data_IF_417781606088
#
_entry.id   IF_417781606088
#
_cell.length_a   1.000
_cell.length_b   1.000
_cell.length_c   1.000
_cell.angle_alpha   90.00
_cell.angle_beta   90.00
_cell.angle_gamma   90.00
#
_symmetry.space_group_name_H-M   'P 1'
#
loop_
_entity.id
_entity.type
_entity.pdbx_description
1 polymer ?
#
# COMPACT_ATOMS: atom_id res chain seq x y z
N UNK A 1 2.64 -8.31 -2.31
CA UNK A 1 1.88 -9.71 -3.04
C UNK A 1 0.92 -8.82 -3.16
N UNK A 2 0.65 -8.98 -4.09
CA UNK A 2 -0.48 -8.70 -5.05
C UNK A 2 -1.10 -9.93 -5.99
N UNK A 3 -2.65 -9.79 -6.61
CA UNK A 3 -3.33 -11.15 -6.96
C UNK A 3 -4.59 -10.71 -6.91
N UNK A 4 -4.93 -11.39 -8.01
CA UNK A 4 -6.90 -11.20 -8.09
C UNK A 4 -7.12 -12.84 -7.06
N UNK A 5 -8.28 -12.57 -6.12
CA UNK A 5 -8.58 -13.78 -5.74
C UNK A 5 -9.65 -14.33 -6.80
N UNK A 6 -9.52 -15.63 -6.70
CA UNK A 6 -10.04 -16.27 -7.75
C UNK A 6 -11.16 -17.07 -6.70
N UNK A 7 -12.63 -16.52 -7.46
CA UNK A 7 -13.97 -16.65 -6.97
C UNK A 7 -14.94 -16.02 -8.13
N UNK A 8 -16.38 -16.06 -8.05
CA UNK A 8 -17.11 -15.47 -8.66
C UNK A 8 -16.35 -13.84 -8.58
N UNK A 9 -16.34 -13.36 -7.89
CA UNK A 9 -16.15 -11.65 -8.29
C UNK A 9 -14.93 -11.32 -8.34
N UNK A 10 -14.08 -12.31 -8.53
CA UNK A 10 -12.71 -11.98 -8.76
C UNK A 10 -12.03 -10.78 -8.06
N UNK A 11 -12.00 -11.07 -6.99
CA UNK A 11 -11.44 -8.72 -6.02
C UNK A 11 -10.02 -8.96 -6.35
N UNK A 12 -10.14 -7.73 -6.66
CA UNK A 12 -8.42 -7.32 -6.50
C UNK A 12 -7.56 -6.99 -5.07
N UNK A 13 -6.54 -8.10 -4.61
CA UNK A 13 -5.83 -7.57 -3.32
C UNK A 13 -4.60 -7.25 -3.21
N UNK A 14 -4.37 -6.60 -2.84
CA UNK A 14 -2.96 -5.96 -2.88
C UNK A 14 -2.10 -5.65 -1.24
N UNK A 15 -0.84 -6.04 -0.86
CA UNK A 15 -0.61 -6.16 0.36
C UNK A 15 0.86 -5.37 -0.21
N UNK A 16 1.21 -4.63 1.01
CA UNK A 16 2.77 -3.67 0.63
C UNK A 16 3.22 -2.95 2.22
N UNK A 17 4.28 -3.45 2.14
CA UNK A 17 5.49 -2.70 3.44
C UNK A 17 6.06 -1.23 2.46
N UNK A 18 6.62 -0.65 3.26
CA UNK A 18 7.07 0.74 2.73
C UNK A 18 7.63 1.25 3.84
N UNK A 19 9.09 1.78 3.42
CA UNK A 19 10.22 2.48 4.34
C UNK A 19 10.05 3.66 3.67
N UNK A 20 10.20 5.05 4.79
CA UNK A 20 11.16 6.30 4.40
C UNK A 20 12.15 6.38 5.14
N UNK A 21 12.88 7.04 4.09
CA UNK A 21 14.58 6.58 4.50
C UNK A 21 14.94 8.14 3.96
N UNK A 22 16.03 8.53 5.32
CA UNK A 22 16.57 9.77 4.71
C UNK A 22 17.71 9.34 4.05
N UNK A 23 18.13 10.12 2.95
CA UNK A 23 18.98 9.63 2.01
C UNK A 23 20.18 10.29 2.53
N UNK A 24 20.52 11.42 3.08
CA UNK A 24 21.59 11.60 3.29
C UNK A 24 22.47 10.68 4.60
N UNK A 25 21.81 10.09 5.66
CA UNK A 25 22.10 9.24 6.91
C UNK A 25 21.95 7.94 6.58
N UNK A 26 20.90 7.48 5.55
CA UNK A 26 20.61 5.95 5.64
C UNK A 26 19.70 5.86 6.77
N UNK A 27 19.29 6.77 7.66
CA UNK A 27 18.12 6.43 8.91
C UNK A 27 17.32 5.89 8.11
N UNK A 28 16.34 5.16 8.85
CA UNK A 28 14.45 4.49 8.65
C UNK A 28 13.44 5.29 9.71
N UNK A 29 12.87 6.59 9.03
CA UNK A 29 12.52 7.67 9.18
C UNK A 29 11.35 6.77 9.65
N UNK A 30 10.57 6.33 8.63
CA UNK A 30 9.28 5.60 9.29
C UNK A 30 8.93 3.83 8.37
N UNK A 31 8.28 3.17 9.16
CA UNK A 31 8.02 1.98 8.23
C UNK A 31 6.58 1.49 8.68
N UNK A 32 6.07 0.72 7.41
CA UNK A 32 4.70 0.10 7.95
C UNK A 32 4.27 -0.45 6.87
N UNK A 33 3.37 -1.76 6.86
CA UNK A 33 2.58 -2.17 6.19
C UNK A 33 1.13 -2.54 6.23
N UNK A 34 1.22 -3.00 4.88
CA UNK A 34 -0.63 -2.42 4.99
C UNK A 34 -0.99 -3.70 4.14
N UNK A 35 -2.40 -3.98 4.16
CA UNK A 35 -3.21 -4.51 2.79
C UNK A 35 -4.87 -4.25 2.35
N UNK A 36 -5.04 -4.27 1.33
CA UNK A 36 -6.02 -4.21 0.77
C UNK A 36 -7.14 -4.70 -0.24
N UNK A 37 -7.80 -5.24 -0.11
CA UNK A 37 -8.97 -5.53 -1.09
C UNK A 37 -9.82 -4.80 -1.38
N UNK A 38 -10.25 -4.55 -2.84
CA UNK A 38 -11.52 -4.06 -3.33
C UNK A 38 -12.51 -5.34 -4.05
N UNK A 39 -12.97 -4.34 -4.76
CA UNK A 39 -14.65 -4.75 -5.15
C UNK A 39 -14.65 -5.67 -6.76
N UNK A 40 -15.34 -6.62 -6.92
CA UNK A 40 -14.48 -7.41 -8.56
C UNK A 40 -14.60 -6.55 -9.63
N UNK A 41 -14.91 -5.46 -9.58
CA UNK A 41 -15.05 -4.51 -10.74
C UNK A 41 -13.56 -3.53 -10.77
N UNK A 42 -13.04 -3.16 -9.75
CA UNK A 42 -11.43 -2.46 -8.91
C UNK A 42 -10.35 -2.83 -10.29
N UNK A 43 -10.21 -2.09 -10.22
CA UNK A 43 -8.44 -2.85 -11.43
C UNK A 43 -7.30 -3.04 -9.72
N UNK A 44 -6.56 -4.05 -10.27
CA UNK A 44 -5.52 -4.45 -8.69
C UNK A 44 -4.77 -2.94 -8.57
N UNK A 45 -4.30 -2.33 -9.65
CA UNK A 45 -3.46 -0.84 -9.52
C UNK A 45 -3.77 -0.11 -9.10
N UNK A 46 -5.25 0.14 -8.87
CA UNK A 46 -6.09 0.87 -8.54
C UNK A 46 -6.12 1.04 -7.12
N UNK A 47 -6.27 -0.29 -6.76
CA UNK A 47 -6.25 -0.53 -5.15
C UNK A 47 -4.64 -0.81 -4.22
N UNK A 48 -4.10 -1.14 -5.01
CA UNK A 48 -2.52 -0.84 -4.55
C UNK A 48 -2.07 0.86 -4.49
N UNK A 49 -2.80 1.32 -5.80
CA UNK A 49 -2.50 3.16 -5.50
C UNK A 49 -3.05 3.51 -4.02
N UNK A 50 -4.27 2.98 -3.95
CA UNK A 50 -5.12 3.51 -2.25
C UNK A 50 -4.10 2.81 -1.33
N UNK A 51 -3.79 2.23 -1.36
CA UNK A 51 -2.88 1.30 0.03
C UNK A 51 -1.78 2.24 0.06
N UNK A 52 -0.99 2.86 -1.09
CA UNK A 52 -0.06 3.22 -1.38
C UNK A 52 -0.04 4.89 -0.81
N UNK A 53 -1.27 5.63 -1.10
CA UNK A 53 -1.93 6.99 -0.59
C UNK A 53 -1.84 6.73 0.78
N UNK A 54 -2.30 6.12 1.57
CA UNK A 54 -2.43 5.39 2.69
C UNK A 54 -1.41 5.46 3.81
N UNK A 55 -0.55 4.21 3.05
CA UNK A 55 0.85 4.10 3.93
C UNK A 55 1.56 5.66 3.47
N UNK A 56 1.35 5.99 2.71
CA UNK A 56 2.11 7.52 2.49
C UNK A 56 1.73 8.89 3.72
N UNK A 57 0.22 8.73 3.55
CA UNK A 57 -0.22 10.19 4.06
C UNK A 57 0.48 9.27 6.23
N UNK A 58 -0.24 8.21 6.52
CA UNK A 58 0.65 7.59 7.64
C UNK A 58 2.09 7.98 7.95
N UNK A 59 2.97 7.70 7.36
CA UNK A 59 4.27 7.93 6.98
C UNK A 59 4.77 9.78 7.23
N UNK A 60 3.92 10.32 6.47
CA UNK A 60 4.46 11.74 6.15
C UNK A 60 3.43 12.88 7.19
N UNK A 61 2.58 12.53 8.18
CA UNK A 61 1.91 12.65 8.90
C UNK A 61 2.87 12.80 10.53
N UNK A 62 3.55 11.98 10.11
CA UNK A 62 4.54 12.51 11.58
C UNK A 62 5.83 13.01 11.25
N UNK A 63 5.60 13.85 10.41
CA UNK A 63 6.86 15.31 9.46
C UNK A 63 6.26 16.37 9.43
N UNK A 64 4.91 16.53 10.28
CA UNK A 64 4.79 17.83 10.56
C UNK A 64 4.68 18.40 12.00
#
# INVERSE_FOLDING_TARGET
EWRYKVGVDGEPAAGIALQIIDVASGETLWSGAGGKSGWSREALSAVAQQLIRDLLKGGLAGSR
#
